data_IF_490765149075
#
_entry.id   IF_490765149075
#
_cell.length_a   1.000
_cell.length_b   1.000
_cell.length_c   1.000
_cell.angle_alpha   90.00
_cell.angle_beta   90.00
_cell.angle_gamma   90.00
#
_symmetry.space_group_name_H-M   'P 1'
#
loop_
_entity.id
_entity.type
_entity.pdbx_description
1 polymer ?
#
# COMPACT_ATOMS: atom_id res chain seq x y z
N UNK A 1 24.36 -18.33 -65.54
CA UNK A 1 24.21 -17.44 -64.73
C UNK A 1 23.06 -17.59 -63.21
N UNK A 2 23.80 -17.78 -62.23
CA UNK A 2 23.36 -18.24 -60.96
C UNK A 2 23.35 -16.99 -60.08
N UNK A 3 21.68 -16.64 -59.95
CA UNK A 3 21.40 -15.46 -58.90
C UNK A 3 22.24 -15.84 -57.90
N UNK A 4 22.37 -14.65 -56.73
CA UNK A 4 22.78 -15.30 -55.70
C UNK A 4 21.60 -13.89 -54.41
N UNK A 5 21.07 -15.34 -53.35
CA UNK A 5 19.87 -14.30 -52.29
C UNK A 5 20.68 -13.86 -51.18
N UNK A 6 20.20 -12.40 -51.19
CA UNK A 6 21.07 -11.60 -50.31
C UNK A 6 20.21 -11.56 -48.75
N UNK A 7 20.78 -12.52 -47.79
CA UNK A 7 20.36 -12.79 -46.52
C UNK A 7 19.84 -11.11 -46.10
N UNK A 8 18.33 -10.92 -45.60
CA UNK A 8 18.08 -10.26 -44.44
C UNK A 8 18.60 -10.51 -43.47
N UNK A 9 19.31 -9.66 -42.67
CA UNK A 9 19.37 -9.57 -41.32
C UNK A 9 18.38 -9.52 -40.33
N UNK A 10 17.72 -10.01 -39.68
CA UNK A 10 16.36 -9.68 -38.86
C UNK A 10 17.11 -9.46 -37.39
N UNK A 11 17.21 -8.07 -37.30
CA UNK A 11 17.03 -7.84 -35.97
C UNK A 11 16.60 -7.73 -34.83
N UNK A 12 16.89 -8.27 -34.19
CA UNK A 12 15.66 -8.97 -32.88
C UNK A 12 15.82 -7.85 -31.75
N UNK A 13 15.00 -6.78 -31.70
CA UNK A 13 15.24 -5.50 -31.08
C UNK A 13 14.77 -6.41 -29.82
N UNK A 14 15.52 -6.80 -28.59
CA UNK A 14 15.17 -6.48 -27.12
C UNK A 14 14.33 -5.79 -26.76
N UNK A 15 13.14 -5.50 -26.61
CA UNK A 15 12.58 -4.94 -25.82
C UNK A 15 12.74 -5.04 -24.51
N UNK A 16 13.51 -3.94 -23.92
CA UNK A 16 13.64 -4.14 -22.71
C UNK A 16 12.33 -3.43 -22.08
N UNK A 17 11.85 -4.04 -21.78
CA UNK A 17 9.96 -3.85 -20.87
C UNK A 17 10.97 -3.18 -19.50
N UNK A 18 10.90 -2.14 -19.54
CA UNK A 18 10.65 -1.22 -18.33
C UNK A 18 9.46 -1.71 -17.58
N UNK A 19 9.59 -2.57 -16.75
CA UNK A 19 8.76 -2.91 -15.67
C UNK A 19 8.29 -1.84 -14.61
N UNK A 20 7.00 -1.29 -14.28
CA UNK A 20 6.96 -0.28 -13.45
C UNK A 20 6.59 -0.72 -12.59
N UNK A 21 7.93 -0.88 -11.83
CA UNK A 21 8.02 -1.67 -10.44
C UNK A 21 6.80 -0.85 -9.84
N UNK A 22 5.73 -1.85 -9.61
CA UNK A 22 4.87 -1.40 -8.88
C UNK A 22 4.83 -1.69 -6.98
N UNK A 23 4.81 -0.58 -6.70
CA UNK A 23 5.51 -0.17 -5.06
C UNK A 23 4.57 -0.65 -4.09
N UNK A 24 4.85 -1.24 -3.28
CA UNK A 24 4.28 -1.06 -1.61
C UNK A 24 4.88 0.10 -1.28
N UNK A 25 4.40 1.30 -1.46
CA UNK A 25 4.17 2.67 -1.01
C UNK A 25 4.91 2.89 0.22
N UNK A 26 5.79 3.34 0.86
CA UNK A 26 6.54 4.00 1.70
C UNK A 26 5.55 4.14 3.07
N UNK A 27 4.68 5.04 2.98
CA UNK A 27 3.69 5.10 3.71
C UNK A 27 2.26 4.03 3.41
N UNK A 28 2.35 3.13 3.17
CA UNK A 28 1.08 2.01 3.12
C UNK A 28 0.44 1.69 4.80
N UNK A 29 -0.32 1.49 5.02
CA UNK A 29 -0.73 1.08 6.31
C UNK A 29 -1.48 -0.11 6.41
N UNK A 30 -1.74 -0.88 7.41
CA UNK A 30 -2.59 -2.08 8.08
C UNK A 30 -3.97 -1.20 7.57
N UNK A 31 -5.06 -1.77 6.94
CA UNK A 31 -6.80 -1.31 7.09
C UNK A 31 -7.16 -2.47 8.14
N UNK A 32 -8.11 -2.03 8.51
CA UNK A 32 -8.65 -3.03 9.56
C UNK A 32 -10.31 -2.93 9.11
N UNK A 33 -11.51 -3.61 9.16
CA UNK A 33 -12.35 -3.85 8.57
C UNK A 33 -13.58 -2.86 9.65
N UNK A 34 -13.37 -2.44 11.06
CA UNK A 34 -13.54 -1.96 12.15
C UNK A 34 -14.68 -0.48 11.53
N UNK A 35 -15.67 -0.15 11.81
CA UNK A 35 -15.96 1.34 11.48
C UNK A 35 -16.62 1.82 12.83
N UNK A 36 -15.92 3.34 13.01
CA UNK A 36 -17.15 3.99 14.65
C UNK A 36 -17.67 5.07 13.95
N UNK A 37 -19.28 4.57 14.43
CA UNK A 37 -20.27 5.47 13.63
C UNK A 37 -20.19 6.88 14.16
N UNK A 38 -20.19 7.60 13.30
CA UNK A 38 -20.33 9.32 13.69
C UNK A 38 -18.77 9.47 14.14
N UNK A 39 -17.70 9.22 14.39
CA UNK A 39 -16.38 9.39 14.68
C UNK A 39 -15.75 10.53 13.31
N UNK A 40 -15.06 11.63 13.67
CA UNK A 40 -14.06 12.18 12.80
C UNK A 40 -13.16 12.07 12.94
N UNK A 41 -12.32 12.07 12.09
CA UNK A 41 -10.67 11.86 12.52
C UNK A 41 -9.77 12.51 11.28
N UNK A 42 -8.82 12.89 12.34
CA UNK A 42 -7.57 13.37 11.47
C UNK A 42 -6.76 12.63 11.63
N UNK A 43 -5.96 11.90 10.08
CA UNK A 43 -4.80 10.99 9.81
C UNK A 43 -3.50 11.89 9.14
N UNK A 44 -2.26 11.68 10.34
CA UNK A 44 -1.21 12.04 9.27
C UNK A 44 -0.26 10.43 9.32
N UNK A 45 -0.08 10.45 7.75
CA UNK A 45 0.85 9.48 7.88
C UNK A 45 2.26 9.81 7.39
N UNK A 46 3.72 9.29 7.43
CA UNK A 46 4.65 9.90 6.91
C UNK A 46 5.21 8.58 6.61
N UNK A 47 5.75 8.33 5.51
CA UNK A 47 6.70 6.82 5.24
C UNK A 47 7.86 7.49 4.52
N UNK A 48 9.48 6.61 4.81
CA UNK A 48 10.21 7.32 4.20
C UNK A 48 10.75 5.47 3.78
N UNK A 49 11.38 5.30 2.22
CA UNK A 49 11.71 4.08 1.96
C UNK A 49 13.48 4.18 1.38
N UNK A 50 14.23 3.72 1.74
CA UNK A 50 15.40 4.08 1.21
C UNK A 50 16.19 3.03 0.22
N UNK A 51 17.08 2.90 -0.25
CA UNK A 51 17.56 2.10 -1.99
C UNK A 51 17.52 0.64 -1.37
N UNK A 52 17.50 0.14 -2.50
CA UNK A 52 16.73 -1.33 -2.58
C UNK A 52 18.14 -1.62 -2.95
N UNK A 53 18.65 -3.40 -3.55
CA UNK A 53 19.74 -4.07 -3.84
C UNK A 53 19.71 -3.91 -5.04
N UNK A 54 18.37 -3.40 -6.08
CA UNK A 54 17.95 -3.49 -7.39
C UNK A 54 18.74 -1.54 -8.02
N UNK A 55 18.37 -1.03 -7.14
CA UNK A 55 18.79 0.43 -7.55
C UNK A 55 18.94 1.07 -6.17
N UNK A 56 20.54 1.42 -6.13
CA UNK A 56 21.48 2.28 -4.97
C UNK A 56 20.98 3.69 -4.52
N UNK A 57 20.57 4.34 -5.86
CA UNK A 57 20.12 5.92 -5.07
C UNK A 57 18.92 6.45 -5.39
N UNK A 58 18.09 5.04 -4.99
CA UNK A 58 16.44 5.38 -4.58
C UNK A 58 16.42 5.56 -3.37
N UNK A 59 15.42 6.90 -3.13
CA UNK A 59 14.73 7.07 -2.05
C UNK A 59 13.50 7.87 -2.34
N UNK A 60 12.36 7.53 -1.36
CA UNK A 60 11.03 8.02 -1.36
C UNK A 60 10.87 8.37 -0.38
N UNK A 61 9.62 9.76 -0.12
CA UNK A 61 9.29 10.11 1.11
C UNK A 61 8.06 10.11 0.72
N UNK A 62 7.09 9.60 1.54
CA UNK A 62 5.51 10.18 1.42
C UNK A 62 4.82 10.57 2.52
N UNK A 63 3.68 11.59 2.64
CA UNK A 63 3.30 12.65 3.74
C UNK A 63 2.00 12.60 3.42
N UNK A 64 1.05 11.87 3.76
CA UNK A 64 -0.51 12.22 4.07
C UNK A 64 -1.15 13.16 4.88
N UNK A 65 -2.23 13.74 4.75
CA UNK A 65 -3.11 14.27 5.96
C UNK A 65 -4.19 13.82 5.45
N UNK A 66 -5.50 13.50 5.71
CA UNK A 66 -6.47 12.93 5.83
C UNK A 66 -7.25 13.48 6.83
N UNK A 67 -8.57 13.13 6.31
CA UNK A 67 -10.05 13.99 7.08
C UNK A 67 -11.08 12.93 7.07
N UNK A 68 -11.05 12.19 7.61
CA UNK A 68 -12.12 11.00 7.90
C UNK A 68 -13.25 11.09 8.45
N UNK A 69 -14.71 10.58 8.31
CA UNK A 69 -15.64 10.41 9.16
C UNK A 69 -16.20 8.93 8.66
N UNK A 70 -16.83 8.36 10.14
CA UNK A 70 -17.56 7.32 10.02
C UNK A 70 -19.18 7.71 9.61
N UNK A 71 -19.34 7.72 7.95
CA UNK A 71 -20.99 7.98 7.73
C UNK A 71 -22.05 7.11 8.06
N UNK A 72 -21.32 6.00 8.53
CA UNK A 72 -23.12 5.10 9.14
C UNK A 72 -21.98 4.05 9.68
N UNK A 73 -22.95 2.88 10.50
CA UNK A 73 -22.34 1.89 11.15
C UNK A 73 -21.61 0.53 10.98
N UNK A 74 -21.95 1.31 8.99
CA UNK A 74 -20.81 0.48 8.55
C UNK A 74 -19.83 0.93 7.22
N UNK A 75 -19.86 2.32 7.33
CA UNK A 75 -19.52 3.18 6.26
C UNK A 75 -18.40 4.12 6.89
N UNK A 76 -17.24 3.92 6.77
CA UNK A 76 -16.11 5.14 6.93
C UNK A 76 -15.72 5.80 5.62
N UNK A 77 -15.56 6.85 5.50
CA UNK A 77 -14.84 7.69 4.62
C UNK A 77 -13.81 8.02 5.06
N UNK A 78 -13.09 8.52 3.66
CA UNK A 78 -11.56 9.68 3.92
C UNK A 78 -11.06 10.37 3.02
N UNK A 79 -10.77 11.65 3.17
CA UNK A 79 -10.19 12.43 2.29
C UNK A 79 -8.93 12.79 2.31
N UNK A 80 -7.87 11.93 1.48
CA UNK A 80 -6.49 12.33 2.03
C UNK A 80 -5.57 13.25 1.19
N UNK A 81 -4.95 14.39 1.47
CA UNK A 81 -3.82 15.23 0.66
C UNK A 81 -2.67 14.53 0.84
N UNK A 82 -2.14 14.20 -0.01
CA UNK A 82 -0.89 13.00 0.20
C UNK A 82 0.41 13.56 -1.11
N UNK A 83 1.80 14.05 -1.08
CA UNK A 83 2.65 14.06 -1.54
C UNK A 83 3.79 13.42 -1.26
N UNK A 84 4.07 12.92 -2.54
CA UNK A 84 5.23 11.79 -2.64
C UNK A 84 6.66 12.71 -3.25
N UNK A 85 7.24 12.52 -2.73
CA UNK A 85 9.14 12.57 -3.40
C UNK A 85 9.90 11.62 -3.42
N UNK A 86 10.48 11.46 -4.98
CA UNK A 86 11.50 9.91 -5.02
C UNK A 86 12.86 11.05 -5.32
N UNK A 87 13.99 10.58 -5.06
CA UNK A 87 14.75 10.81 -5.37
C UNK A 87 15.43 11.43 -7.12
N UNK A 88 15.80 12.37 -8.04
CA UNK A 88 15.75 12.53 -8.63
C UNK A 88 14.46 13.09 -9.72
N UNK A 89 13.38 13.09 -8.98
CA UNK A 89 12.43 13.35 -9.82
C UNK A 89 11.79 14.31 -8.54
N UNK A 90 10.76 15.36 -9.84
CA UNK A 90 9.55 16.08 -9.72
C UNK A 90 8.70 15.59 -8.43
N UNK A 91 8.30 16.10 -7.05
CA UNK A 91 7.34 15.75 -6.45
C UNK A 91 5.99 15.45 -7.21
N UNK A 92 5.29 14.69 -6.84
CA UNK A 92 3.39 14.28 -7.23
C UNK A 92 3.01 14.73 -5.83
N UNK A 93 1.88 15.52 -5.91
CA UNK A 93 0.71 15.43 -4.72
C UNK A 93 -0.55 14.68 -5.58
N UNK A 94 -1.34 14.26 -4.08
CA UNK A 94 -2.25 13.30 -5.04
C UNK A 94 -3.38 13.51 -4.27
N UNK A 95 -4.68 13.52 -4.65
CA UNK A 95 -5.77 13.81 -3.78
C UNK A 95 -6.70 12.42 -3.90
N UNK A 96 -6.42 11.52 -2.41
CA UNK A 96 -6.56 10.02 -2.91
C UNK A 96 -8.62 10.54 -1.45
N UNK A 97 -9.44 9.43 -2.25
CA UNK A 97 -10.61 9.19 -1.65
C UNK A 97 -10.60 7.42 -1.28
N UNK A 98 -11.12 7.25 0.32
CA UNK A 98 -10.87 5.92 0.61
C UNK A 98 -12.27 6.03 1.22
N UNK A 99 -12.82 4.65 0.81
CA UNK A 99 -13.87 4.14 1.39
C UNK A 99 -13.79 2.87 2.05
N UNK A 100 -13.94 2.74 3.34
CA UNK A 100 -13.97 1.37 4.26
C UNK A 100 -15.56 1.36 4.75
N UNK A 101 -15.85 -0.35 4.51
CA UNK A 101 -17.18 -1.06 4.46
C UNK A 101 -17.02 -2.25 5.33
N UNK A 102 -17.57 -1.65 6.95
CA UNK A 102 -17.82 -2.98 7.54
C UNK A 102 -18.54 -4.01 7.21
N UNK A 103 -18.40 -5.47 6.51
CA UNK A 103 -19.33 -6.32 6.38
C UNK A 103 -20.07 -7.66 7.14
N UNK A 104 -19.17 -7.29 8.31
CA UNK A 104 -19.91 -8.34 9.68
C UNK A 104 -20.06 -7.32 11.44
N UNK A 105 -20.19 -7.68 11.48
CA UNK A 105 -20.34 -6.69 13.30
C UNK A 105 -18.93 -7.38 14.06
N UNK A 106 -18.33 -6.51 14.32
CA UNK A 106 -16.77 -6.42 15.05
C UNK A 106 -17.38 -7.49 16.41
N UNK A 107 -16.55 -8.86 15.80
CA UNK A 107 -16.31 -10.08 17.03
C UNK A 107 -17.73 -10.52 16.92
N UNK A 108 -18.55 -11.02 16.31
CA UNK A 108 -19.36 -11.53 16.60
C UNK A 108 -18.90 -12.90 15.53
N UNK A 109 -18.28 -12.51 14.48
CA UNK A 109 -17.84 -14.15 13.74
C UNK A 109 -16.24 -14.64 14.21
N UNK A 110 -15.78 -15.90 14.14
CA UNK A 110 -14.52 -16.12 13.78
C UNK A 110 -13.66 -15.10 13.58
N UNK A 111 -13.57 -14.16 12.59
CA UNK A 111 -13.29 -13.60 11.13
C UNK A 111 -14.49 -12.02 11.13
N UNK A 112 -13.57 -11.09 11.61
CA UNK A 112 -14.44 -9.47 11.03
C UNK A 112 -13.80 -9.43 9.51
N UNK A 113 -14.68 -9.16 8.61
CA UNK A 113 -14.80 -8.90 7.37
C UNK A 113 -15.39 -7.46 6.77
N UNK A 114 -13.83 -6.88 6.20
CA UNK A 114 -14.64 -5.35 5.68
C UNK A 114 -14.15 -5.44 3.95
N UNK A 115 -14.55 -4.32 3.58
CA UNK A 115 -13.89 -4.26 1.99
C UNK A 115 -13.51 -2.84 1.87
N UNK A 116 -12.19 -2.73 1.23
CA UNK A 116 -11.56 -1.00 1.12
C UNK A 116 -11.65 -1.01 -0.34
N UNK A 117 -12.00 0.64 -0.75
CA UNK A 117 -11.73 1.06 -2.18
C UNK A 117 -11.06 2.46 -2.11
N UNK A 118 -10.48 2.38 -2.45
CA UNK A 118 -9.32 4.35 -2.61
C UNK A 118 -9.22 4.07 -4.30
N UNK A 119 -9.51 5.68 -4.52
CA UNK A 119 -9.15 6.51 -5.62
C UNK A 119 -8.42 7.18 -5.37
N UNK A 120 -6.98 7.15 -5.81
CA UNK A 120 -5.99 8.13 -6.28
C UNK A 120 -6.10 9.55 -7.41
N UNK A 121 -5.97 10.19 -6.85
CA UNK A 121 -6.00 11.18 -8.36
C UNK A 121 -4.99 12.10 -8.31
N UNK A 122 -3.47 11.75 -9.05
CA UNK A 122 -2.69 12.76 -9.55
C UNK A 122 -3.24 14.50 -9.43
N UNK A 123 -2.64 15.24 -8.26
CA UNK A 123 -3.20 16.61 -9.13
C UNK A 123 -2.20 16.99 -9.91
N UNK A 124 -0.90 17.06 -10.06
CA UNK A 124 0.37 17.09 -10.70
C UNK A 124 0.51 16.18 -11.71
N UNK A 125 1.79 16.39 -12.54
CA UNK A 125 2.57 15.08 -12.93
C UNK A 125 1.55 14.82 -14.19
N UNK A 126 2.42 13.13 -14.85
CA UNK A 126 1.08 12.74 -15.96
C UNK A 126 1.31 11.28 -15.25
N UNK A 127 0.83 11.22 -13.84
CA UNK A 127 1.07 9.90 -13.56
C UNK A 127 -0.57 9.45 -13.79
N UNK A 128 -0.95 8.20 -14.23
CA UNK A 128 -2.25 8.25 -14.31
C UNK A 128 -2.66 8.00 -12.88
N UNK A 129 -4.42 7.72 -13.05
CA UNK A 129 -5.16 7.78 -11.52
C UNK A 129 -5.15 6.32 -11.12
N UNK A 130 -4.87 5.95 -10.06
CA UNK A 130 -4.50 4.24 -9.40
C UNK A 130 -6.49 4.14 -8.38
N UNK A 131 -7.16 3.26 -8.85
CA UNK A 131 -7.84 2.48 -8.26
C UNK A 131 -8.12 1.08 -7.31
N UNK A 132 -7.84 1.57 -5.72
CA UNK A 132 -7.39 -0.05 -5.37
C UNK A 132 -8.89 -0.76 -4.68
N UNK A 133 -8.98 -1.66 -4.67
CA UNK A 133 -9.87 -1.97 -3.74
C UNK A 133 -9.37 -3.82 -3.36
N UNK A 134 -9.93 -4.29 -1.98
CA UNK A 134 -9.54 -5.21 -1.51
C UNK A 134 -10.68 -5.51 -0.38
N UNK A 135 -10.88 -7.25 0.47
CA UNK A 135 -11.36 -7.78 1.09
C UNK A 135 -10.62 -7.37 2.30
N UNK A 136 -10.83 -7.13 3.37
CA UNK A 136 -10.08 -6.80 4.78
C UNK A 136 -10.48 -7.98 5.86
N UNK A 137 -9.69 -8.64 6.27
CA UNK A 137 -10.07 -9.79 7.20
C UNK A 137 -8.97 -9.67 8.58
N UNK A 138 -9.60 -9.52 9.50
CA UNK A 138 -9.19 -9.31 11.28
C UNK A 138 -9.51 -10.53 12.08
N UNK A 139 -9.04 -10.96 13.27
CA UNK A 139 -9.18 -12.06 14.07
C UNK A 139 -8.53 -11.61 15.45
N UNK A 140 -9.43 -11.67 16.58
CA UNK A 140 -8.95 -11.73 17.74
C UNK A 140 -8.47 -12.71 18.68
N UNK A 141 -7.39 -13.12 19.36
CA UNK A 141 -6.98 -14.42 20.11
C UNK A 141 -6.94 -13.96 21.22
N UNK A 142 -7.59 -13.56 22.76
CA UNK A 142 -6.88 -13.08 23.53
C UNK A 142 -6.55 -11.34 23.66
N UNK A 143 -5.12 -12.25 24.14
CA UNK A 143 -4.11 -10.07 23.43
C UNK A 143 -3.91 -10.08 22.08
N UNK A 144 -4.43 -10.93 21.30
CA UNK A 144 -3.83 -11.04 19.97
C UNK A 144 -4.86 -10.90 18.92
N UNK A 145 -3.95 -9.46 18.16
CA UNK A 145 -5.04 -9.44 17.14
C UNK A 145 -3.87 -9.60 15.48
N UNK A 146 -5.02 -10.33 14.60
CA UNK A 146 -4.10 -10.75 13.64
C UNK A 146 -5.22 -9.65 12.33
N UNK A 147 -4.56 -9.28 11.52
CA UNK A 147 -5.17 -8.75 9.90
C UNK A 147 -4.30 -9.40 8.66
N UNK A 148 -5.00 -9.67 8.12
CA UNK A 148 -4.56 -10.21 6.84
C UNK A 148 -5.60 -9.06 5.24
N UNK A 149 -5.03 -9.26 4.27
CA UNK A 149 -5.78 -8.42 3.33
C UNK A 149 -5.20 -8.58 2.26
N UNK A 150 -6.24 -9.28 0.99
CA UNK A 150 -5.76 -8.79 -0.48
C UNK A 150 -6.32 -7.64 -1.02
N UNK A 151 -5.63 -6.92 -2.11
CA UNK A 151 -5.90 -6.16 -2.65
C UNK A 151 -5.26 -5.64 -3.69
N UNK A 152 -6.40 -5.07 -5.00
CA UNK A 152 -6.26 -4.80 -6.39
C UNK A 152 -6.18 -3.94 -6.43
N UNK A 153 -4.90 -3.53 -7.28
CA UNK A 153 -4.61 -1.89 -7.44
C UNK A 153 -5.14 -1.76 -9.57
N UNK A 154 -5.64 -0.95 -9.59
CA UNK A 154 -5.95 -0.54 -11.71
C UNK A 154 -5.54 0.69 -11.20
N UNK A 155 -4.72 0.63 -12.88
CA UNK A 155 -3.99 2.56 -13.03
C UNK A 155 -4.73 2.78 -13.82
N UNK A 156 -5.52 3.87 -14.08
CA UNK A 156 -7.06 4.94 -14.93
C UNK A 156 -6.29 6.08 -15.83
N UNK A 157 -6.29 5.34 -17.10
CA UNK A 157 -6.27 6.97 -18.01
C UNK A 157 -4.71 6.93 -18.32
N UNK A 158 -3.86 5.83 -18.14
CA UNK A 158 -2.70 6.01 -18.49
C UNK A 158 -2.24 5.33 -19.80
N UNK A 159 -0.97 5.97 -20.29
CA UNK A 159 -1.12 5.75 -21.80
C UNK A 159 0.32 4.62 -22.10
N UNK A 160 0.55 3.99 -21.17
CA UNK A 160 1.78 2.84 -21.11
C UNK A 160 1.25 1.36 -21.26
N UNK A 161 1.77 0.63 -21.44
CA UNK A 161 1.39 -1.27 -21.39
C UNK A 161 0.93 -1.47 -20.14
N UNK A 162 1.77 -0.89 -19.17
CA UNK A 162 2.01 -0.95 -17.75
C UNK A 162 0.38 -0.28 -16.57
N UNK A 163 -0.11 0.46 -17.84
CA UNK A 163 -1.56 1.03 -17.59
C UNK A 163 -2.55 -0.01 -16.87
N UNK A 164 -2.40 -0.71 -17.77
CA UNK A 164 -3.62 -2.10 -18.18
C UNK A 164 -3.58 -3.14 -17.34
N UNK A 165 -2.45 -3.21 -16.26
CA UNK A 165 -1.92 -4.63 -15.48
C UNK A 165 -2.88 -4.20 -13.94
N UNK A 166 -3.25 -5.31 -13.53
CA UNK A 166 -4.39 -5.03 -12.02
C UNK A 166 -3.21 -5.22 -11.33
N UNK A 167 -2.35 -4.45 -10.46
CA UNK A 167 -1.50 -5.59 -9.32
C UNK A 167 -2.03 -6.00 -8.44
N UNK A 168 -1.29 -7.27 -7.64
CA UNK A 168 -1.89 -7.68 -6.80
C UNK A 168 -1.17 -7.65 -5.43
N UNK A 169 -1.78 -7.12 -4.22
CA UNK A 169 -0.66 -6.42 -3.02
C UNK A 169 -2.00 -7.65 -2.11
N UNK A 170 -0.68 -7.74 -0.65
CA UNK A 170 -1.58 -8.36 0.25
C UNK A 170 -0.46 -7.39 1.75
N UNK A 171 -1.44 -7.27 2.50
CA UNK A 171 -1.01 -7.07 3.91
C UNK A 171 -1.27 -8.04 5.30
N UNK A 172 -0.23 -7.98 5.94
CA UNK A 172 -0.23 -8.90 7.35
C UNK A 172 0.11 -8.13 8.63
N UNK A 173 -0.39 -8.16 9.53
CA UNK A 173 -0.49 -7.64 10.83
C UNK A 173 0.06 -8.87 11.97
N UNK A 174 0.32 -9.15 12.96
CA UNK A 174 0.23 -10.17 14.19
C UNK A 174 0.08 -9.06 15.28
N UNK A 175 -0.28 -8.82 16.13
CA UNK A 175 -0.12 -7.08 17.00
C UNK A 175 -0.63 -8.14 18.46
N UNK A 176 0.08 -7.81 18.96
CA UNK A 176 -0.29 -8.15 21.05
C UNK A 176 -0.25 -6.92 21.52
N UNK A 177 -1.76 -6.59 22.22
CA UNK A 177 -1.90 -5.64 23.16
C UNK A 177 -1.28 -6.08 24.42
N UNK A 178 -0.65 -5.58 25.36
CA UNK A 178 0.46 -5.46 26.00
C UNK A 178 -0.96 -4.38 27.44
N UNK A 179 -1.26 -2.86 26.52
CA UNK A 179 -1.98 -2.39 27.25
C UNK A 179 -2.61 -0.93 26.10
N UNK A 180 -3.24 -0.47 26.28
CA UNK A 180 -4.31 -0.05 25.57
C UNK A 180 -3.32 1.27 25.00
N UNK A 181 -2.18 2.47 25.67
CA UNK A 181 -1.43 3.10 25.33
C UNK A 181 -0.20 2.34 24.88
N UNK A 182 0.51 1.14 24.77
CA UNK A 182 1.42 0.33 24.01
C UNK A 182 0.87 -0.95 23.55
N UNK A 183 1.08 -0.88 22.21
CA UNK A 183 1.02 -2.66 21.77
C UNK A 183 2.23 -2.45 20.80
N UNK A 184 2.73 -3.80 20.79
CA UNK A 184 4.11 -4.41 20.04
C UNK A 184 3.33 -5.62 18.46
N UNK A 185 4.15 -5.39 17.64
CA UNK A 185 3.82 -6.91 16.65
C UNK A 185 4.89 -6.87 15.35
N UNK A 186 4.17 -7.43 14.58
CA UNK A 186 5.00 -7.58 13.04
C UNK A 186 3.43 -7.10 12.04
N UNK A 187 4.73 -6.11 11.36
CA UNK A 187 3.58 -5.88 9.96
C UNK A 187 3.94 -6.61 9.09
N UNK A 188 3.48 -7.01 7.76
CA UNK A 188 4.31 -6.99 6.55
C UNK A 188 3.69 -7.11 5.61
N UNK A 189 3.93 -6.11 4.42
CA UNK A 189 3.48 -5.99 3.10
C UNK A 189 4.04 -6.42 1.73
N UNK A 190 3.33 -6.79 0.83
CA UNK A 190 4.25 -7.08 -0.23
C UNK A 190 2.91 -7.07 -1.80
N UNK A 191 3.86 -6.99 -3.05
CA UNK A 191 3.10 -6.77 -3.92
C UNK A 191 3.79 -7.42 -5.00
N UNK A 192 3.04 -8.27 -6.03
CA UNK A 192 3.47 -9.65 -6.70
C UNK A 192 3.08 -8.98 -8.51
N UNK A 193 3.60 -7.60 -8.48
CA UNK A 193 2.81 -7.27 -10.07
C UNK A 193 1.53 -8.02 -10.25
N UNK A 194 1.35 -8.04 -11.79
CA UNK A 194 0.06 -8.87 -12.56
C UNK A 194 -0.57 -9.51 -11.27
N UNK A 195 -1.98 -9.38 -11.09
CA UNK A 195 -2.23 -10.29 -10.23
C UNK A 195 -2.29 -11.62 -10.64
N UNK A 196 -2.53 -12.03 -11.76
CA UNK A 196 -3.14 -12.98 -12.55
C UNK A 196 -1.82 -13.41 -13.62
N UNK A 197 -0.99 -12.96 -13.18
CA UNK A 197 0.34 -13.53 -13.26
C UNK A 197 1.51 -12.61 -13.10
N UNK A 198 1.58 -13.44 -11.65
CA UNK A 198 2.62 -12.86 -10.87
C UNK A 198 4.07 -12.69 -11.46
N UNK A 199 4.83 -11.47 -10.87
CA UNK A 199 6.56 -11.34 -11.41
C UNK A 199 7.04 -12.29 -10.87
N UNK A 200 8.19 -12.60 -11.21
CA UNK A 200 9.43 -13.21 -10.71
C UNK A 200 9.60 -12.77 -9.35
N UNK A 201 9.92 -14.09 -8.42
CA UNK A 201 9.67 -13.63 -6.81
C UNK A 201 11.36 -13.23 -6.57
N UNK A 202 12.16 -12.76 -7.40
CA UNK A 202 13.00 -11.60 -7.21
C UNK A 202 12.74 -10.17 -7.50
N UNK A 203 12.02 -10.08 -8.05
CA UNK A 203 11.46 -8.93 -8.70
C UNK A 203 10.08 -8.35 -8.17
N UNK A 204 9.01 -9.02 -7.16
CA UNK A 204 8.33 -8.77 -6.44
C UNK A 204 8.57 -8.24 -5.18
N UNK A 205 7.52 -7.17 -4.59
CA UNK A 205 7.89 -6.52 -3.66
C UNK A 205 7.56 -6.85 -2.51
N UNK A 206 8.40 -7.31 -1.10
CA UNK A 206 7.75 -8.22 0.15
C UNK A 206 8.84 -7.32 1.25
N UNK A 207 8.12 -6.72 2.23
CA UNK A 207 8.73 -6.13 3.68
C UNK A 207 7.93 -6.58 4.73
N UNK A 208 8.89 -6.44 5.68
CA UNK A 208 8.54 -7.04 7.46
C UNK A 208 9.00 -6.51 7.75
N UNK A 209 8.50 -6.28 9.43
CA UNK A 209 9.45 -5.86 10.40
C UNK A 209 8.42 -5.50 11.82
N UNK A 210 9.30 -4.86 12.66
CA UNK A 210 8.64 -4.99 14.32
C UNK A 210 7.73 -3.95 14.02
N UNK A 211 6.80 -3.42 14.76
CA UNK A 211 5.69 -2.40 14.51
C UNK A 211 5.66 -2.38 16.30
N UNK A 212 5.08 -1.18 16.65
CA UNK A 212 4.33 -0.40 17.62
C UNK A 212 3.24 0.41 17.77
N UNK A 213 2.41 0.12 18.43
CA UNK A 213 0.87 0.84 18.42
C UNK A 213 0.33 1.24 19.41
N UNK A 214 -0.64 1.95 20.00
CA UNK A 214 -0.84 2.81 21.21
C UNK A 214 -2.07 4.02 20.94
N UNK A 215 -3.00 4.01 21.85
CA UNK A 215 -4.27 4.81 22.14
C UNK A 215 -3.76 5.47 22.97
N UNK A 216 -3.36 7.21 23.34
CA UNK A 216 -3.36 8.00 24.29
C UNK A 216 -4.30 9.13 24.30
N UNK A 217 -5.63 8.86 25.41
CA UNK A 217 -6.72 9.51 24.76
C UNK A 217 -7.41 9.46 23.69
N UNK A 218 -7.31 10.41 22.64
CA UNK A 218 -7.89 10.75 21.44
C UNK A 218 -6.89 10.28 20.21
N UNK A 219 -5.60 10.32 20.91
CA UNK A 219 -4.37 9.98 19.71
C UNK A 219 -4.23 8.42 19.79
N UNK A 220 -4.36 7.93 18.70
CA UNK A 220 -3.20 6.65 18.08
C UNK A 220 -2.60 7.09 17.29
N UNK A 221 -1.30 5.91 17.62
CA UNK A 221 -0.36 6.06 17.03
C UNK A 221 0.07 4.64 16.51
N UNK A 222 1.00 4.90 15.08
CA UNK A 222 1.15 3.34 14.70
C UNK A 222 2.77 3.40 13.94
N UNK A 223 3.38 3.15 14.09
CA UNK A 223 5.08 3.34 14.12
C UNK A 223 5.83 1.92 13.70
N UNK A 224 6.70 1.64 12.33
CA UNK A 224 7.14 0.50 11.98
C UNK A 224 8.43 0.38 11.64
N UNK A 225 8.85 -0.06 11.22
CA UNK A 225 10.55 -0.05 10.45
C UNK A 225 10.47 -1.42 9.74
N UNK A 226 10.48 -1.58 8.34
CA UNK A 226 10.47 -2.54 7.91
C UNK A 226 11.46 -3.02 6.68
N UNK A 227 11.98 -4.38 6.97
CA UNK A 227 12.83 -4.86 6.16
C UNK A 227 12.51 -5.33 4.82
N UNK A 228 13.15 -4.97 3.79
CA UNK A 228 12.81 -5.88 2.50
C UNK A 228 13.70 -7.01 2.13
N UNK A 229 12.89 -7.98 1.41
CA UNK A 229 13.22 -9.37 1.43
C UNK A 229 13.58 -9.70 0.03
N UNK A 230 13.22 -9.01 -1.03
CA UNK A 230 13.77 -9.04 -2.25
C UNK A 230 14.85 -8.18 -2.53
N UNK A 231 14.81 -8.30 -4.20
CA UNK A 231 16.28 -7.41 -4.67
C UNK A 231 15.25 -6.17 -5.03
N UNK A 232 14.59 -6.64 -4.85
CA UNK A 232 13.62 -5.03 -6.04
C UNK A 232 13.09 -4.18 -4.36
N UNK A 233 12.70 -4.70 -3.16
CA UNK A 233 11.76 -3.79 -2.24
C UNK A 233 13.32 -3.10 -1.79
N UNK A 234 12.83 -1.78 -1.35
CA UNK A 234 13.80 -1.19 -0.19
C UNK A 234 14.53 -2.19 0.67
N UNK A 235 15.51 -1.92 1.00
CA UNK A 235 16.38 -2.53 2.55
C UNK A 235 15.43 -2.08 3.42
N UNK A 236 15.02 -0.64 3.56
CA UNK A 236 14.84 -0.48 5.01
C UNK A 236 13.50 0.79 4.69
N UNK A 237 12.05 0.48 5.57
CA UNK A 237 11.12 1.46 5.42
C UNK A 237 10.60 1.64 6.78
N UNK A 238 11.25 3.46 7.07
CA UNK A 238 10.35 3.47 8.00
C UNK A 238 9.15 4.27 8.34
N UNK A 239 8.14 4.50 9.00
CA UNK A 239 6.53 4.10 8.52
C UNK A 239 6.52 5.26 10.01
N UNK A 240 5.80 6.16 10.16
CA UNK A 240 4.59 6.52 11.19
C UNK A 240 3.14 6.80 10.90
N UNK A 241 2.16 6.62 11.23
CA UNK A 241 1.16 6.99 11.67
C UNK A 241 0.30 7.72 12.44
N UNK A 242 -0.33 8.58 12.84
CA UNK A 242 -1.02 9.38 14.00
C UNK A 242 -2.32 10.11 13.67
N UNK A 243 -3.33 9.36 14.22
CA UNK A 243 -4.54 9.82 14.00
C UNK A 243 -5.19 10.53 15.20
N UNK A 244 -5.76 11.47 15.16
CA UNK A 244 -6.58 12.40 16.06
C UNK A 244 -8.11 11.84 16.17
N UNK A 245 -8.88 10.89 17.11
CA UNK A 245 -10.34 10.69 17.12
C UNK A 245 -11.10 11.86 17.89
N UNK A 246 -12.37 12.32 17.33
CA UNK A 246 -13.55 13.22 17.82
C UNK A 246 -14.73 13.09 17.29
#
# INVERSE_FOLDING_TARGET
>A
MKKLLKSIPLYFCLGTMHSSLAHAGAADYIYTPTVENGEFEIDFKYGFSGKSKAVQDYSQNVTSLGFGYGASERWFTELYLKSEKENGKPGLNILEFENKFQLTETGRYPVDVGLITELELPSNGKEPSEFKVGPLFQTNSGKMQYNFNVLFEAKIGGSTPSSNIVAGQYQLQAKYRLQKSFEFGVQSFGEVGAWDNWSPASEQEHKIGPAIFGKIGHLKYNAAYLFGLTRSTSNGTARLQVEYEF
#
